data_IF_214075685397
#
_entry.id   IF_214075685397
#
_cell.length_a   1.000
_cell.length_b   1.000
_cell.length_c   1.000
_cell.angle_alpha   90.00
_cell.angle_beta   90.00
_cell.angle_gamma   90.00
#
_symmetry.space_group_name_H-M   'P 1'
#
loop_
_entity.id
_entity.type
_entity.pdbx_description
1 polymer ?
#
# COMPACT_ATOMS: atom_id res chain seq x y z
N UNK A 1 -26.86 -9.29 -1.11
CA UNK A 1 -26.59 -7.73 -1.04
C UNK A 1 -27.90 -7.64 -1.79
N UNK A 2 -28.45 -6.37 -2.07
CA UNK A 2 -29.73 -5.88 -2.75
C UNK A 2 -29.03 -5.68 -4.12
N UNK A 3 -30.11 -6.07 -5.37
CA UNK A 3 -29.46 -5.81 -6.38
C UNK A 3 -28.96 -4.23 -6.64
N UNK A 4 -27.94 -4.34 -7.41
CA UNK A 4 -26.96 -3.13 -7.94
C UNK A 4 -28.02 -1.98 -8.36
N UNK A 5 -29.16 -2.38 -9.10
CA UNK A 5 -30.24 -1.20 -9.82
C UNK A 5 -31.04 -0.85 -8.74
N UNK A 6 -31.11 -1.10 -7.54
CA UNK A 6 -31.54 -0.66 -6.21
C UNK A 6 -30.52 0.16 -5.45
N UNK A 7 -29.58 0.57 -6.02
CA UNK A 7 -28.64 1.52 -5.02
C UNK A 7 -29.29 2.87 -5.02
N UNK A 8 -28.95 3.60 -3.90
CA UNK A 8 -29.91 4.99 -3.72
C UNK A 8 -28.60 5.92 -3.60
N UNK A 9 -28.32 7.03 -3.95
CA UNK A 9 -27.48 8.01 -3.90
C UNK A 9 -27.11 8.09 -2.47
N UNK A 10 -26.37 8.28 -1.62
CA UNK A 10 -25.72 8.42 -0.17
C UNK A 10 -25.55 7.12 0.44
N UNK A 11 -26.40 6.06 0.02
CA UNK A 11 -26.15 5.04 1.00
C UNK A 11 -25.13 4.13 1.04
N UNK A 12 -25.30 3.77 2.42
CA UNK A 12 -23.78 3.55 3.01
C UNK A 12 -23.29 1.90 2.28
N UNK A 13 -22.20 1.63 2.09
CA UNK A 13 -21.88 0.76 1.70
C UNK A 13 -20.83 -0.45 2.26
N UNK A 14 -20.69 -1.30 2.74
CA UNK A 14 -19.23 -2.19 3.04
C UNK A 14 -18.69 -2.49 1.89
N UNK A 15 -17.57 -2.14 1.75
CA UNK A 15 -16.47 -2.33 0.70
C UNK A 15 -15.44 -3.24 1.65
N UNK A 16 -15.75 -4.12 1.04
CA UNK A 16 -14.50 -5.57 2.16
C UNK A 16 -12.63 -4.81 0.95
N UNK A 17 -12.09 -4.45 1.44
CA UNK A 17 -10.65 -3.96 0.68
C UNK A 17 -10.14 -5.04 0.71
N UNK A 18 -9.79 -5.80 -0.17
CA UNK A 18 -8.20 -6.66 -0.23
C UNK A 18 -7.30 -6.10 0.25
N UNK A 19 -6.64 -6.76 1.71
CA UNK A 19 -5.63 -6.28 2.01
C UNK A 19 -4.20 -7.44 1.47
N UNK A 20 -2.85 -7.13 2.17
CA UNK A 20 -1.90 -7.85 1.77
C UNK A 20 -1.87 -8.94 2.94
N UNK A 21 -1.80 -10.13 2.64
CA UNK A 21 -1.31 -11.10 3.48
C UNK A 21 0.07 -10.83 4.75
N UNK A 22 -0.16 -11.26 5.49
CA UNK A 22 1.11 -10.95 6.78
C UNK A 22 1.67 -11.83 8.10
N UNK A 23 2.54 -11.68 8.40
CA UNK A 23 3.35 -12.98 8.89
C UNK A 23 2.83 -12.37 10.55
N UNK A 24 1.76 -11.49 10.36
CA UNK A 24 1.44 -11.05 11.74
C UNK A 24 1.36 -12.01 12.70
N UNK A 25 1.32 -12.26 14.03
CA UNK A 25 0.86 -13.57 15.17
C UNK A 25 -0.23 -13.36 15.87
N UNK A 26 -0.89 -14.63 15.84
CA UNK A 26 -2.51 -14.05 16.76
C UNK A 26 -2.44 -13.72 18.01
N UNK A 27 -1.06 -14.04 19.10
CA UNK A 27 -0.51 -13.17 20.05
C UNK A 27 -0.40 -11.83 19.75
N UNK A 28 0.02 -11.06 19.17
CA UNK A 28 0.51 -9.72 18.54
C UNK A 28 -0.63 -8.74 18.95
N UNK A 29 -0.64 -8.26 19.31
CA UNK A 29 -1.65 -6.56 20.24
C UNK A 29 -2.05 -6.43 18.64
N UNK A 30 -1.25 -5.93 17.39
CA UNK A 30 -2.06 -5.43 16.44
C UNK A 30 -2.35 -6.59 15.35
N UNK A 31 -2.70 -8.11 15.48
CA UNK A 31 -2.69 -9.13 14.88
C UNK A 31 -3.97 -9.09 13.57
N UNK A 32 -4.95 -7.75 13.88
CA UNK A 32 -5.79 -7.27 12.69
C UNK A 32 -5.46 -6.40 12.19
N UNK A 33 -4.20 -6.16 11.81
CA UNK A 33 -3.80 -5.13 10.71
C UNK A 33 -4.02 -5.31 9.72
N UNK A 34 -4.34 -4.26 9.09
CA UNK A 34 -4.86 -4.88 7.50
C UNK A 34 -4.44 -3.40 6.42
N UNK A 35 -3.76 -3.50 5.77
CA UNK A 35 -3.04 -3.03 4.50
C UNK A 35 -3.79 -2.76 3.26
N UNK A 36 -4.19 -2.17 2.73
CA UNK A 36 -4.82 -1.90 1.02
C UNK A 36 -3.93 -1.65 0.39
N UNK A 37 -4.16 -2.10 -0.89
CA UNK A 37 -3.14 -1.88 -1.70
C UNK A 37 -2.66 -0.31 -2.20
N UNK A 38 -1.84 -0.05 -2.15
CA UNK A 38 -1.10 1.31 -2.15
C UNK A 38 -1.18 2.34 -0.92
N UNK A 39 -1.66 1.53 0.13
CA UNK A 39 -0.97 2.14 1.73
C UNK A 39 -0.51 1.72 2.24
N UNK A 40 -0.17 2.61 3.40
CA UNK A 40 0.83 1.58 4.42
C UNK A 40 0.18 2.16 5.52
N UNK A 41 0.88 2.06 6.92
CA UNK A 41 0.48 2.08 8.11
C UNK A 41 1.62 2.17 9.20
N UNK A 42 1.58 2.89 10.37
CA UNK A 42 2.39 3.10 11.19
C UNK A 42 2.18 2.24 12.30
N UNK A 43 2.93 1.43 12.72
CA UNK A 43 2.14 0.24 13.82
C UNK A 43 3.71 0.29 14.94
N UNK A 44 3.61 -0.73 15.96
CA UNK A 44 4.47 -0.68 17.29
C UNK A 44 5.12 0.79 17.97
N UNK A 45 3.69 1.80 18.35
CA UNK A 45 4.44 3.04 18.63
C UNK A 45 5.21 3.51 17.64
N UNK A 46 4.43 3.70 16.17
CA UNK A 46 4.98 4.12 15.50
C UNK A 46 6.49 3.66 15.31
N UNK A 47 7.62 2.22 15.44
CA UNK A 47 8.80 2.52 15.17
C UNK A 47 8.67 1.46 13.90
N UNK A 48 7.78 1.03 13.28
CA UNK A 48 7.49 -0.01 12.08
C UNK A 48 6.56 0.52 11.39
N UNK A 49 6.63 0.77 9.95
CA UNK A 49 6.24 1.07 8.85
C UNK A 49 5.71 0.09 7.80
N UNK A 50 4.93 -0.54 7.64
CA UNK A 50 4.02 -1.32 6.84
C UNK A 50 3.31 -0.92 5.30
N UNK A 51 3.52 -1.25 4.69
CA UNK A 51 2.98 -1.15 3.06
C UNK A 51 2.75 -1.95 2.30
N UNK A 52 1.64 -1.70 1.42
CA UNK A 52 0.98 -2.93 1.10
C UNK A 52 0.79 -2.63 -0.49
N UNK A 53 1.30 -3.93 -1.75
CA UNK A 53 1.60 -3.31 -2.99
C UNK A 53 1.03 -4.29 -3.51
N UNK A 54 0.03 -4.12 -4.74
CA UNK A 54 -0.64 -5.65 -5.30
C UNK A 54 0.35 -6.34 -6.58
N UNK A 55 1.70 -5.83 -6.55
CA UNK A 55 2.76 -6.45 -7.06
C UNK A 55 2.80 -8.12 -6.27
N UNK A 56 3.23 -8.29 -4.69
CA UNK A 56 3.44 -9.09 -4.41
C UNK A 56 2.31 -9.75 -3.28
N UNK A 57 1.14 -9.03 -2.76
CA UNK A 57 0.11 -9.23 -1.97
C UNK A 57 0.49 -8.81 -0.24
N UNK A 58 1.40 -9.39 -0.29
CA UNK A 58 2.23 -9.14 1.17
C UNK A 58 3.02 -7.97 1.79
N UNK A 59 2.82 -8.14 2.98
CA UNK A 59 3.12 -6.94 3.54
C UNK A 59 4.70 -6.84 3.89
N UNK A 60 5.16 -5.60 3.39
CA UNK A 60 6.20 -4.96 3.86
C UNK A 60 6.83 -4.10 4.20
N UNK A 61 7.28 -4.48 5.34
CA UNK A 61 7.45 -4.00 6.84
C UNK A 61 8.52 -3.36 6.91
N UNK A 62 9.01 -1.93 7.64
CA UNK A 62 10.80 -1.43 7.73
C UNK A 62 10.63 -0.75 8.72
N UNK A 63 12.14 -1.18 9.75
CA UNK A 63 12.16 -0.17 10.81
C UNK A 63 12.28 1.67 10.37
N UNK A 64 11.08 2.34 11.06
CA UNK A 64 11.26 3.58 11.07
C UNK A 64 12.66 4.49 11.60
N UNK A 65 13.22 5.41 10.79
CA UNK A 65 14.25 6.37 10.45
C UNK A 65 13.45 7.64 11.40
N UNK A 66 14.49 7.42 12.51
CA UNK A 66 13.90 9.22 13.32
C UNK A 66 12.52 9.71 13.34
N UNK A 67 11.37 9.16 13.81
CA UNK A 67 10.45 9.12 14.09
C UNK A 67 10.11 9.10 15.29
N UNK A 68 10.65 8.28 16.31
CA UNK A 68 10.94 7.82 17.39
C UNK A 68 12.10 7.79 18.29
N UNK A 69 12.35 8.16 18.94
CA UNK A 69 13.99 8.19 19.66
C UNK A 69 14.43 6.87 20.35
N UNK A 70 13.74 5.70 20.29
CA UNK A 70 13.77 4.34 21.03
C UNK A 70 13.35 3.35 20.49
N UNK A 71 13.35 3.05 19.15
CA UNK A 71 12.91 1.41 18.92
C UNK A 71 13.83 0.10 19.16
N UNK A 72 13.25 -0.90 19.95
CA UNK A 72 13.97 -2.00 19.97
C UNK A 72 14.11 -2.86 18.27
N UNK A 73 15.45 -2.99 18.34
CA UNK A 73 15.50 -3.58 17.04
C UNK A 73 14.55 -4.64 16.91
N UNK A 74 13.97 -5.05 15.54
CA UNK A 74 13.33 -6.05 15.20
C UNK A 74 14.31 -7.04 13.85
N UNK A 75 14.37 -8.35 14.52
CA UNK A 75 15.32 -9.00 13.91
C UNK A 75 15.20 -10.69 13.94
N UNK A 76 15.19 -11.53 12.79
CA UNK A 76 15.10 -12.38 12.62
C UNK A 76 16.74 -13.98 13.03
N UNK A 77 16.91 -14.24 13.74
CA UNK A 77 18.85 -13.95 13.91
C UNK A 77 19.49 -13.16 13.75
N UNK A 78 20.50 -13.65 12.85
CA UNK A 78 21.37 -12.00 12.20
C UNK A 78 20.51 -11.23 10.96
N UNK A 79 19.18 -11.76 10.88
CA UNK A 79 18.23 -10.74 9.28
C UNK A 79 17.80 -9.99 10.16
N UNK A 80 18.01 -8.47 9.98
CA UNK A 80 17.09 -7.04 10.32
C UNK A 80 15.86 -7.24 9.43
N UNK A 81 14.85 -7.06 10.16
CA UNK A 81 13.29 -6.70 9.66
C UNK A 81 13.51 -6.01 8.20
N UNK A 82 12.91 -6.62 7.48
CA UNK A 82 12.71 -6.23 5.98
C UNK A 82 14.16 -6.64 5.05
N UNK A 83 15.06 -7.09 5.03
CA UNK A 83 16.21 -7.87 4.49
C UNK A 83 16.02 -9.34 4.42
N UNK A 84 16.21 -9.86 3.65
CA UNK A 84 16.25 -11.26 2.79
C UNK A 84 17.68 -11.94 2.31
N UNK A 85 17.62 -13.18 2.49
CA UNK A 85 18.41 -13.84 2.42
C UNK A 85 18.12 -15.02 1.67
N UNK A 86 18.95 -15.44 0.11
CA UNK A 86 18.23 -16.37 -0.68
C UNK A 86 19.27 -18.08 0.10
N UNK A 87 19.02 -18.80 0.35
CA UNK A 87 19.66 -19.98 0.49
C UNK A 87 20.56 -20.67 -0.86
N UNK A 88 21.67 -20.61 -0.44
CA UNK A 88 22.62 -21.27 -1.49
C UNK A 88 22.81 -22.35 -2.10
N UNK A 89 21.86 -23.43 -1.57
CA UNK A 89 21.32 -24.61 -1.53
C UNK A 89 20.21 -24.81 -2.32
N UNK A 90 19.42 -23.48 -2.17
CA UNK A 90 17.75 -23.96 -3.09
C UNK A 90 17.59 -22.60 -3.73
N UNK A 91 18.26 -21.82 -4.96
CA UNK A 91 17.64 -21.38 -5.86
C UNK A 91 16.54 -20.85 -6.20
N UNK A 92 15.56 -21.21 -5.43
CA UNK A 92 14.02 -20.82 -5.60
C UNK A 92 13.47 -20.72 -4.57
N UNK A 93 13.89 -20.68 -3.60
CA UNK A 93 13.91 -19.80 -2.14
C UNK A 93 14.56 -18.86 -1.75
N UNK A 94 13.24 -17.87 -1.56
CA UNK A 94 13.80 -16.18 -0.71
C UNK A 94 13.45 -16.44 0.45
N UNK A 95 14.48 -16.55 1.61
CA UNK A 95 13.94 -16.08 3.30
C UNK A 95 13.42 -14.54 3.61
N UNK A 96 12.37 -13.84 4.10
CA UNK A 96 12.75 -12.16 4.74
C UNK A 96 12.56 -12.75 6.07
N UNK A 97 13.23 -11.73 6.75
CA UNK A 97 12.89 -11.37 8.06
C UNK A 97 11.35 -10.46 7.85
N UNK A 98 10.42 -10.90 8.39
CA UNK A 98 8.99 -10.54 8.31
C UNK A 98 8.28 -9.98 9.94
N UNK A 99 7.58 -9.11 9.33
CA UNK A 99 7.37 -8.27 10.45
C UNK A 99 6.45 -9.65 11.34
N UNK A 100 6.44 -9.56 12.76
CA UNK A 100 5.11 -10.46 13.01
C UNK A 100 3.93 -9.94 14.20
N UNK A 101 4.00 -8.33 14.59
CA UNK A 101 3.69 -7.97 15.16
C UNK A 101 4.23 -7.40 16.55
N UNK A 102 3.71 -6.69 17.47
CA UNK A 102 4.43 -6.39 18.48
C UNK A 102 3.15 -6.77 20.20
N UNK A 103 4.33 -6.71 21.16
CA UNK A 103 3.37 -7.14 22.73
C UNK A 103 3.57 -6.03 23.33
N UNK A 104 2.87 -5.60 24.04
CA UNK A 104 3.33 -4.76 25.50
C UNK A 104 2.45 -5.36 26.75
N UNK A 105 2.72 -6.58 27.19
CA UNK A 105 2.44 -7.23 28.27
C UNK A 105 2.90 -6.67 29.74
N UNK A 106 4.59 -6.98 29.46
CA UNK A 106 5.56 -7.20 30.35
C UNK A 106 6.32 -6.08 29.97
N UNK A 107 6.86 -6.10 28.94
CA UNK A 107 8.03 -5.11 27.87
C UNK A 107 7.45 -4.51 26.97
N UNK A 108 7.53 -3.80 26.38
CA UNK A 108 7.68 -2.97 25.01
C UNK A 108 8.28 -4.31 23.48
N UNK A 109 8.30 -4.67 23.20
CA UNK A 109 8.91 -5.90 22.17
C UNK A 109 8.16 -5.74 20.69
N UNK A 110 9.15 -5.56 19.87
CA UNK A 110 8.99 -5.89 18.21
C UNK A 110 8.80 -7.65 18.22
N UNK A 111 8.02 -8.02 17.71
CA UNK A 111 8.02 -9.72 16.64
C UNK A 111 8.57 -9.65 15.27
N UNK A 112 9.40 -10.74 15.10
CA UNK A 112 9.97 -10.76 14.18
C UNK A 112 9.68 -12.36 13.59
N UNK A 113 9.65 -12.40 12.59
CA UNK A 113 9.30 -14.11 11.74
C UNK A 113 10.23 -14.33 10.72
N UNK A 114 11.27 -15.39 10.06
CA UNK A 114 11.08 -15.77 8.97
C UNK A 114 10.34 -16.54 7.91
N UNK A 115 9.97 -15.90 6.61
CA UNK A 115 8.91 -16.14 5.86
C UNK A 115 9.36 -16.38 4.43
N UNK A 116 9.50 -17.56 4.38
CA UNK A 116 10.23 -18.77 3.47
C UNK A 116 9.24 -18.01 2.18
N UNK A 117 9.31 -17.50 0.65
CA UNK A 117 8.85 -17.71 -0.75
C UNK A 117 9.07 -18.06 -1.33
N UNK A 118 8.73 -19.14 -2.33
CA UNK A 118 9.22 -19.62 -3.76
C UNK A 118 9.55 -18.50 -4.95
N UNK A 119 10.59 -18.14 -5.18
CA UNK A 119 10.94 -16.91 -6.51
C UNK A 119 11.24 -17.71 -7.78
N UNK A 120 10.76 -18.86 -7.70
CA UNK A 120 11.11 -19.62 -8.95
C UNK A 120 9.21 -19.66 -10.13
N UNK A 121 8.47 -19.45 -9.23
CA UNK A 121 6.74 -19.20 -10.23
C UNK A 121 6.34 -17.83 -9.99
N UNK A 122 7.48 -16.84 -9.82
CA UNK A 122 7.06 -15.06 -9.97
C UNK A 122 6.71 -14.97 -11.53
N UNK A 123 6.50 -15.91 -12.32
CA UNK A 123 6.48 -15.61 -14.19
C UNK A 123 4.72 -16.49 -14.43
N UNK A 124 3.99 -17.23 -13.26
CA UNK A 124 3.03 -17.76 -13.63
C UNK A 124 1.60 -17.52 -12.78
N UNK A 125 1.64 -16.90 -11.55
CA UNK A 125 0.12 -16.43 -10.71
C UNK A 125 0.05 -15.10 -10.52
N UNK A 126 -0.70 -14.45 -11.36
CA UNK A 126 -1.22 -13.38 -10.66
C UNK A 126 -2.75 -13.99 -10.26
N UNK A 127 -2.75 -13.83 -8.84
CA UNK A 127 -3.86 -14.37 -7.96
C UNK A 127 -5.32 -13.57 -9.01
N UNK A 128 -6.15 -13.98 -8.95
CA UNK A 128 -7.35 -13.76 -9.86
C UNK A 128 -7.94 -12.83 -9.53
N UNK A 129 -7.59 -12.15 -10.53
CA UNK A 129 -8.30 -10.46 -10.55
C UNK A 129 -9.44 -10.54 -10.07
N UNK A 130 -10.55 -9.71 -9.32
CA UNK A 130 -11.38 -9.19 -9.25
C UNK A 130 -12.78 -9.53 -10.91
N UNK A 131 -13.29 -9.63 -10.98
CA UNK A 131 -14.00 -9.16 -11.94
C UNK A 131 -14.25 -7.92 -12.27
N UNK A 132 -13.97 -7.07 -13.05
CA UNK A 132 -13.26 -5.95 -13.51
C UNK A 132 -14.81 -5.35 -14.08
N UNK A 133 -15.73 -5.19 -13.02
CA UNK A 133 -16.99 -4.09 -13.17
C UNK A 133 -16.99 -2.73 -12.92
N UNK A 134 -16.02 -2.55 -13.80
CA UNK A 134 -15.72 -0.82 -14.24
C UNK A 134 -15.73 -0.60 -15.62
N UNK A 135 -16.39 -0.15 -16.13
CA UNK A 135 -16.67 0.91 -17.27
C UNK A 135 -16.55 2.28 -16.83
N UNK A 136 -15.31 2.54 -15.82
CA UNK A 136 -15.26 3.70 -15.97
C UNK A 136 -14.72 5.09 -17.46
N UNK A 137 -15.48 5.45 -18.39
CA UNK A 137 -15.09 6.01 -19.42
C UNK A 137 -13.75 7.30 -18.40
N UNK A 138 -12.63 7.41 -19.13
CA UNK A 138 -11.56 8.15 -18.89
C UNK A 138 -11.53 8.82 -20.05
N UNK A 139 -12.53 10.17 -19.22
CA UNK A 139 -12.53 11.66 -19.47
C UNK A 139 -11.13 11.81 -20.10
N UNK A 140 -10.93 12.31 -20.99
CA UNK A 140 -10.13 12.86 -21.50
C UNK A 140 -9.21 13.75 -21.01
N UNK A 141 -7.22 13.66 -20.97
CA UNK A 141 -6.62 14.76 -20.57
C UNK A 141 -7.03 16.09 -20.74
N UNK A 142 -6.71 16.97 -19.39
CA UNK A 142 -7.31 17.86 -19.57
C UNK A 142 -6.11 18.88 -19.94
N UNK A 143 -4.91 18.76 -20.41
CA UNK A 143 -4.28 19.72 -21.21
C UNK A 143 -4.79 20.39 -22.33
N UNK A 144 -5.69 19.95 -23.01
CA UNK A 144 -6.56 20.55 -24.20
C UNK A 144 -7.52 21.81 -23.93
N UNK A 145 -8.17 22.41 -22.56
CA UNK A 145 -8.52 23.40 -21.91
C UNK A 145 -7.55 24.87 -21.20
N UNK A 146 -6.81 23.95 -20.60
CA UNK A 146 -6.12 25.02 -20.43
C UNK A 146 -5.32 26.52 -21.58
N UNK A 147 -4.77 25.83 -22.73
CA UNK A 147 -4.83 26.59 -24.12
C UNK A 147 -5.61 27.60 -24.63
N UNK A 148 -7.24 26.85 -24.63
CA UNK A 148 -7.91 27.90 -24.80
C UNK A 148 -8.50 28.95 -23.56
N UNK A 149 -8.06 28.81 -22.85
CA UNK A 149 -8.19 29.57 -21.25
C UNK A 149 -7.38 30.69 -21.67
N UNK A 150 -6.00 30.67 -21.89
CA UNK A 150 -5.27 31.41 -21.86
C UNK A 150 -5.26 32.45 -23.29
N UNK A 151 -5.49 31.35 -24.28
CA UNK A 151 -6.03 32.18 -25.72
C UNK A 151 -7.09 33.46 -25.49
N UNK A 152 -8.59 32.59 -24.76
CA UNK A 152 -9.30 33.43 -24.77
C UNK A 152 -8.68 34.66 -24.07
N UNK A 153 -7.96 34.96 -22.85
CA UNK A 153 -7.66 36.03 -22.02
C UNK A 153 -6.84 37.03 -22.33
N UNK A 154 -6.25 35.87 -23.30
CA UNK A 154 -5.24 36.90 -24.12
C UNK A 154 -5.92 38.25 -24.92
N UNK A 155 -6.32 37.72 -25.70
CA UNK A 155 -7.72 38.08 -26.56
C UNK A 155 -8.46 38.98 -26.54
N UNK A 156 -9.37 38.75 -25.39
CA UNK A 156 -9.74 40.17 -24.60
C UNK A 156 -9.29 41.25 -23.73
N UNK A 157 -7.85 40.97 -24.10
CA UNK A 157 -6.95 42.16 -23.38
C UNK A 157 -6.46 42.64 -24.78
N UNK A 158 -6.32 42.09 -25.59
CA UNK A 158 -5.90 42.96 -27.02
C UNK A 158 -7.22 43.68 -27.46
N UNK A 159 -8.45 42.77 -27.54
CA UNK A 159 -9.55 44.13 -27.86
C UNK A 159 -9.80 44.97 -27.09
N UNK A 160 -9.47 45.21 -25.32
CA UNK A 160 -9.31 45.95 -24.73
C UNK A 160 -8.63 47.54 -24.91
N UNK A 161 -7.55 47.01 -25.48
CA UNK A 161 -6.55 47.84 -25.73
C UNK A 161 -6.83 48.60 -26.91
N UNK A 162 -7.22 48.07 -27.72
CA UNK A 162 -7.49 48.67 -29.19
C UNK A 162 -8.89 49.15 -29.15
N UNK A 163 -9.87 49.15 -28.10
CA UNK A 163 -11.19 49.79 -28.37
C UNK A 163 -10.28 51.73 -27.52
N UNK A 164 -9.30 51.68 -26.91
CA UNK A 164 -8.92 52.39 -26.06
C UNK A 164 -7.90 53.79 -26.86
N UNK A 165 -7.49 53.87 -28.39
CA UNK A 165 -7.33 54.38 -29.22
C UNK A 165 -8.83 54.67 -30.30
#
# INVERSE_FOLDING_TARGET
MPDAKSLLAGQVLDVPLRACSSAISSSAIDRNLRVPNASYILTANNCIMCGCSSTTWQLDCQPTQGLTPSCPAAKCGDLFLGNTSTSATSTCESTTCSYAGYTNSSSFTILANLTTSSVCNAAGISPAAQPSHSLASRLGSPARWSELIVGLHVALLCLGFLRRD
#
